data_IF_486646566360
#
_entry.id   IF_486646566360
#
_cell.length_a   1.000
_cell.length_b   1.000
_cell.length_c   1.000
_cell.angle_alpha   90.00
_cell.angle_beta   90.00
_cell.angle_gamma   90.00
#
_symmetry.space_group_name_H-M   'P 1'
#
loop_
_entity.id
_entity.type
_entity.pdbx_description
1 polymer ?
#
# COMPACT_ATOMS: atom_id res chain seq x y z
N UNK A 1 -34.47 -26.81 7.71
CA UNK A 1 -33.11 -25.50 8.39
C UNK A 1 -33.87 -24.27 8.63
N UNK A 2 -34.30 -23.14 9.28
CA UNK A 2 -35.12 -22.20 9.25
C UNK A 2 -34.02 -21.04 8.66
N UNK A 3 -34.98 -20.55 7.72
CA UNK A 3 -34.08 -18.96 6.87
C UNK A 3 -34.47 -17.94 8.15
N UNK A 4 -33.57 -17.44 8.79
CA UNK A 4 -33.71 -15.70 9.24
C UNK A 4 -33.24 -14.92 8.74
N UNK A 5 -34.15 -14.23 8.13
CA UNK A 5 -34.41 -13.20 7.28
C UNK A 5 -34.33 -12.00 8.45
N UNK A 6 -33.44 -11.08 8.79
CA UNK A 6 -34.08 -10.02 9.58
C UNK A 6 -34.06 -8.76 9.06
N UNK A 7 -35.22 -8.16 8.74
CA UNK A 7 -35.74 -7.20 8.55
C UNK A 7 -35.24 -6.17 9.32
N UNK A 8 -35.13 -4.90 9.78
CA UNK A 8 -34.88 -3.71 10.66
C UNK A 8 -35.85 -2.85 10.40
N UNK A 9 -36.75 -2.81 10.68
CA UNK A 9 -37.91 -1.42 10.26
C UNK A 9 -37.02 -0.06 10.93
N UNK A 10 -37.10 0.90 10.03
CA UNK A 10 -36.69 2.28 10.77
C UNK A 10 -38.38 2.85 11.07
N UNK A 11 -38.36 2.85 12.43
CA UNK A 11 -39.07 3.64 13.18
C UNK A 11 -39.31 5.25 12.99
N UNK A 12 -40.21 5.68 12.45
CA UNK A 12 -40.19 7.00 12.31
C UNK A 12 -40.86 8.07 13.61
N UNK A 13 -40.27 8.38 13.89
CA UNK A 13 -40.77 9.57 15.32
C UNK A 13 -40.56 10.98 14.26
N UNK A 14 -41.68 11.97 14.26
CA UNK A 14 -41.78 13.31 14.33
C UNK A 14 -41.73 14.15 15.57
N UNK A 15 -41.49 15.29 15.73
CA UNK A 15 -42.10 16.29 16.18
C UNK A 15 -40.90 17.51 15.77
N UNK A 16 -42.19 18.58 15.48
CA UNK A 16 -42.03 19.55 15.31
C UNK A 16 -42.09 20.45 16.64
N UNK A 17 -40.89 21.57 16.41
CA UNK A 17 -41.58 22.99 17.56
C UNK A 17 -40.79 23.63 17.22
N UNK A 18 -41.09 25.05 17.07
CA UNK A 18 -40.61 26.18 16.50
C UNK A 18 -40.72 27.01 17.67
N UNK A 19 -39.42 27.43 18.17
CA UNK A 19 -39.66 29.17 19.34
C UNK A 19 -38.35 29.54 18.68
N UNK A 20 -38.33 30.76 18.84
CA UNK A 20 -37.44 32.01 18.25
C UNK A 20 -36.55 32.58 19.43
N UNK A 21 -35.41 33.11 19.13
CA UNK A 21 -35.04 34.38 19.51
C UNK A 21 -33.51 34.27 20.51
N UNK A 22 -32.21 34.28 19.97
CA UNK A 22 -31.30 35.32 20.69
C UNK A 22 -30.18 34.74 21.61
N UNK A 23 -28.79 34.03 21.49
CA UNK A 23 -28.03 33.48 22.45
C UNK A 23 -26.62 33.03 21.59
N UNK A 24 -26.11 33.43 20.77
CA UNK A 24 -24.80 33.35 20.69
C UNK A 24 -23.82 33.26 21.16
N UNK A 25 -23.64 31.79 22.16
CA UNK A 25 -22.75 31.33 22.36
C UNK A 25 -22.35 30.06 21.90
N UNK A 26 -21.32 30.05 20.86
CA UNK A 26 -20.74 29.01 20.37
C UNK A 26 -19.65 28.19 21.16
N UNK A 27 -19.87 28.05 22.73
CA UNK A 27 -19.00 26.54 23.09
C UNK A 27 -19.18 25.50 21.77
N UNK A 28 -18.47 25.17 21.74
CA UNK A 28 -18.36 23.75 20.88
C UNK A 28 -18.47 22.63 21.66
N UNK A 29 -20.32 22.33 21.08
CA UNK A 29 -20.01 20.42 21.84
C UNK A 29 -19.08 19.78 21.57
N UNK A 30 -18.43 19.18 21.89
CA UNK A 30 -17.48 17.90 22.03
C UNK A 30 -18.75 17.09 21.31
N UNK A 31 -19.04 17.25 20.43
CA UNK A 31 -19.36 15.88 19.30
C UNK A 31 -18.16 15.27 19.94
N UNK A 32 -18.49 14.07 20.11
CA UNK A 32 -17.33 13.04 20.12
C UNK A 32 -17.93 12.55 18.71
N UNK A 33 -16.99 12.97 17.81
CA UNK A 33 -16.79 12.69 16.48
C UNK A 33 -16.37 11.65 16.49
N UNK A 34 -17.09 10.44 17.07
CA UNK A 34 -16.34 9.29 16.77
C UNK A 34 -15.31 8.97 15.64
N UNK A 35 -14.09 8.92 16.86
CA UNK A 35 -12.89 8.73 15.46
C UNK A 35 -12.96 7.88 14.93
N UNK A 36 -12.71 8.07 13.51
CA UNK A 36 -12.86 7.00 12.38
C UNK A 36 -12.23 5.46 13.33
N UNK A 37 -12.44 4.30 13.14
CA UNK A 37 -12.08 3.14 13.93
C UNK A 37 -10.41 3.58 13.37
N UNK A 38 -9.69 3.28 15.01
CA UNK A 38 -8.48 3.54 14.34
C UNK A 38 -8.04 2.50 13.50
N UNK A 39 -7.36 3.01 12.19
CA UNK A 39 -7.13 2.06 11.20
C UNK A 39 -6.20 0.96 11.73
N UNK A 40 -5.79 -0.26 12.04
CA UNK A 40 -5.08 -0.81 12.92
C UNK A 40 -3.96 -0.97 11.95
N UNK A 41 -2.85 -0.42 12.89
CA UNK A 41 -1.24 -0.18 11.94
C UNK A 41 -1.16 -1.78 11.26
N UNK A 42 -0.80 -1.17 10.19
CA UNK A 42 -0.35 -2.84 9.58
C UNK A 42 0.44 -3.43 9.55
N UNK A 43 0.06 -4.78 9.35
CA UNK A 43 1.67 -5.95 9.85
C UNK A 43 2.46 -5.65 8.73
N UNK A 44 3.59 -5.78 9.21
CA UNK A 44 4.91 -5.88 8.20
C UNK A 44 6.18 -6.48 8.08
N UNK A 45 6.97 -6.53 6.85
CA UNK A 45 7.93 -7.25 7.03
C UNK A 45 9.24 -6.57 5.71
N UNK A 46 10.01 -6.85 6.05
CA UNK A 46 11.06 -6.24 5.35
C UNK A 46 11.95 -6.78 4.30
N UNK A 47 12.35 -8.30 5.17
CA UNK A 47 13.23 -8.97 3.89
C UNK A 47 12.29 -10.54 4.30
N UNK A 48 11.05 -10.54 3.38
CA UNK A 48 10.25 -11.57 3.30
C UNK A 48 11.28 -12.44 1.81
N UNK A 49 10.65 -14.06 2.07
CA UNK A 49 11.49 -15.04 1.14
C UNK A 49 10.77 -14.65 0.14
N UNK A 50 11.71 -14.13 -1.34
CA UNK A 50 11.81 -13.64 -2.37
C UNK A 50 12.58 -14.31 -3.77
N UNK A 51 12.46 -14.79 -5.02
CA UNK A 51 13.13 -14.19 -6.18
C UNK A 51 12.82 -13.45 -6.93
N UNK A 52 13.60 -13.25 -7.74
CA UNK A 52 13.70 -11.88 -8.77
C UNK A 52 14.16 -12.44 -9.98
N UNK A 53 13.14 -11.89 -10.79
CA UNK A 53 13.39 -12.05 -12.47
C UNK A 53 13.84 -10.42 -13.11
N UNK A 54 13.91 -10.33 -13.94
CA UNK A 54 14.63 -9.10 -14.85
C UNK A 54 14.63 -9.59 -16.77
N UNK A 55 14.01 -9.16 -17.22
CA UNK A 55 13.69 -9.45 -18.24
C UNK A 55 13.70 -8.07 -19.60
N UNK A 56 13.57 -7.55 -20.89
CA UNK A 56 13.38 -6.74 -21.55
C UNK A 56 12.48 -6.39 -22.59
N UNK A 57 12.01 -7.83 -22.57
CA UNK A 57 10.73 -8.04 -23.57
C UNK A 57 9.31 -7.85 -22.74
N UNK A 58 9.36 -7.99 -21.59
CA UNK A 58 7.94 -7.74 -21.03
C UNK A 58 7.77 -7.92 -19.42
N UNK A 59 6.40 -8.24 -18.27
CA UNK A 59 6.82 -8.66 -16.86
C UNK A 59 7.62 -10.35 -17.19
N UNK A 60 8.03 -10.36 -16.15
CA UNK A 60 8.74 -12.04 -16.50
C UNK A 60 7.81 -12.56 -15.61
N UNK A 61 7.17 -12.95 -14.59
CA UNK A 61 5.58 -13.48 -14.69
C UNK A 61 4.48 -12.44 -14.14
N UNK A 62 3.41 -13.23 -14.56
CA UNK A 62 2.26 -12.33 -14.36
C UNK A 62 1.12 -13.21 -14.28
N UNK A 63 -0.03 -12.61 -13.48
CA UNK A 63 -1.33 -12.97 -13.13
C UNK A 63 -2.24 -12.77 -14.39
N UNK A 64 -3.15 -13.24 -15.04
CA UNK A 64 -4.03 -12.97 -16.42
C UNK A 64 -5.21 -12.25 -15.50
N UNK A 65 -5.45 -11.51 -16.39
CA UNK A 65 -6.79 -10.23 -15.66
C UNK A 65 -7.95 -11.11 -15.51
N UNK A 66 -8.59 -12.15 -15.68
CA UNK A 66 -10.12 -13.06 -15.84
C UNK A 66 -10.48 -13.21 -14.39
N UNK A 67 -9.73 -12.61 -13.10
CA UNK A 67 -10.20 -12.76 -12.14
C UNK A 67 -9.38 -12.37 -10.98
N UNK A 68 -8.48 -11.39 -11.61
CA UNK A 68 -6.90 -10.75 -10.53
C UNK A 68 -7.50 -9.71 -9.53
N UNK A 69 -7.27 -9.89 -8.19
CA UNK A 69 -7.15 -8.39 -7.10
C UNK A 69 -6.24 -7.90 -7.51
N UNK A 70 -6.09 -6.72 -8.43
CA UNK A 70 -4.91 -5.93 -9.15
C UNK A 70 -5.42 -4.61 -8.58
N UNK A 71 -3.85 -4.22 -7.97
CA UNK A 71 -4.07 -2.20 -8.58
C UNK A 71 -3.54 -1.64 -9.16
N UNK A 72 -4.11 -1.06 -9.98
CA UNK A 72 -3.42 0.42 -10.66
C UNK A 72 -2.69 1.15 -9.94
N UNK A 73 -1.41 1.09 -10.49
CA UNK A 73 -0.43 2.58 -9.32
C UNK A 73 -0.87 3.56 -9.62
N UNK A 74 -0.99 4.72 -8.89
CA UNK A 74 -1.39 5.54 -9.66
C UNK A 74 0.44 6.58 -8.76
N UNK A 75 0.98 6.54 -9.99
CA UNK A 75 2.70 6.60 -9.71
C UNK A 75 2.45 8.45 -9.69
N UNK A 76 2.63 8.99 -8.35
CA UNK A 76 2.93 10.53 -7.62
C UNK A 76 4.68 10.20 -7.97
N UNK A 77 5.21 10.60 -9.23
CA UNK A 77 6.41 10.58 -9.58
C UNK A 77 5.79 12.17 -9.61
N UNK A 78 6.87 13.22 -8.96
CA UNK A 78 7.20 14.21 -8.59
C UNK A 78 8.72 14.63 -9.44
N UNK A 79 8.66 13.98 -11.04
CA UNK A 79 9.11 14.87 -12.32
C UNK A 79 8.66 14.88 -13.58
N UNK A 80 9.19 15.77 -13.73
CA UNK A 80 8.62 16.14 -15.09
C UNK A 80 8.32 15.13 -16.75
N UNK A 81 7.04 15.30 -16.91
CA UNK A 81 6.54 14.70 -18.51
C UNK A 81 7.46 13.48 -19.22
N UNK A 82 6.11 12.41 -19.05
CA UNK A 82 5.95 11.79 -20.54
C UNK A 82 4.65 11.04 -20.37
N UNK A 83 3.54 11.68 -20.69
CA UNK A 83 2.16 10.67 -20.97
C UNK A 83 2.51 10.26 -21.94
N UNK A 84 2.54 9.16 -22.09
CA UNK A 84 2.45 7.78 -23.44
C UNK A 84 1.98 6.74 -23.22
N UNK A 85 0.91 6.68 -22.53
CA UNK A 85 0.02 5.60 -22.01
C UNK A 85 -0.71 4.36 -23.58
N UNK A 86 0.37 4.11 -24.17
CA UNK A 86 -0.87 2.56 -24.61
C UNK A 86 -0.70 1.85 -23.57
N UNK A 87 -2.38 1.63 -23.31
CA UNK A 87 -2.77 0.42 -22.72
C UNK A 87 -2.08 -1.01 -23.06
N UNK A 88 -1.55 -1.76 -21.92
CA UNK A 88 -1.63 -3.15 -22.05
C UNK A 88 -1.79 -3.43 -20.27
N UNK A 89 -2.80 -3.62 -19.46
CA UNK A 89 -3.23 -3.60 -18.09
C UNK A 89 -1.89 -4.41 -17.30
N UNK A 90 -0.86 -4.00 -17.46
CA UNK A 90 0.45 -4.08 -16.65
C UNK A 90 0.12 -4.33 -15.04
N UNK A 91 -0.41 -5.12 -14.07
CA UNK A 91 -0.55 -4.99 -13.00
C UNK A 91 0.63 -4.78 -12.28
N UNK A 92 0.83 -3.63 -11.49
CA UNK A 92 1.80 -3.47 -10.78
C UNK A 92 2.35 -4.77 -9.64
N UNK A 93 1.03 -4.91 -8.96
CA UNK A 93 1.26 -5.59 -7.64
C UNK A 93 0.02 -6.31 -7.79
N UNK A 94 0.12 -7.74 -7.99
CA UNK A 94 -0.85 -8.82 -8.38
C UNK A 94 -0.99 -9.62 -6.97
N UNK A 95 -1.80 -10.45 -6.53
CA UNK A 95 -1.55 -11.06 -5.18
C UNK A 95 -2.59 -12.65 -5.83
N UNK A 96 -2.11 -13.52 -4.84
CA UNK A 96 -2.24 -15.07 -5.08
C UNK A 96 -2.56 -15.72 -3.93
N UNK A 97 -3.79 -16.07 -3.50
CA UNK A 97 -3.76 -16.68 -2.52
C UNK A 97 -4.80 -18.17 -2.29
N UNK A 98 -4.32 -18.43 -3.54
CA UNK A 98 -4.33 -20.42 -3.64
C UNK A 98 -4.34 -20.90 -4.75
N UNK A 99 -3.76 -22.17 -4.26
CA UNK A 99 -3.31 -22.51 -5.47
C UNK A 99 -3.48 -22.84 -7.00
N UNK A 100 -5.05 -22.91 -7.16
CA UNK A 100 -6.11 -22.74 -8.20
C UNK A 100 -5.51 -21.38 -8.63
N UNK A 101 -5.34 -20.45 -8.12
CA UNK A 101 -4.95 -19.34 -8.91
C UNK A 101 -3.22 -19.29 -8.64
N UNK A 102 -2.13 -19.58 -8.50
CA UNK A 102 -1.47 -20.40 -8.75
C UNK A 102 -0.95 -20.88 -9.81
N UNK A 103 -1.66 -21.58 -10.46
CA UNK A 103 -2.07 -22.32 -11.62
C UNK A 103 -1.93 -21.60 -12.91
N UNK A 104 -2.81 -20.21 -12.77
CA UNK A 104 -2.84 -18.79 -13.52
C UNK A 104 -1.60 -18.78 -13.77
N UNK A 105 -0.30 -18.37 -12.87
CA UNK A 105 0.68 -17.24 -12.95
C UNK A 105 1.81 -18.12 -14.22
N UNK A 106 1.99 -16.94 -15.36
CA UNK A 106 2.66 -17.21 -16.18
C UNK A 106 4.06 -16.23 -16.38
N UNK A 107 4.50 -17.16 -17.18
CA UNK A 107 6.11 -16.88 -17.02
C UNK A 107 6.59 -16.68 -18.58
N UNK A 108 7.58 -15.44 -18.46
CA UNK A 108 8.14 -15.54 -19.80
C UNK A 108 9.10 -16.44 -19.86
N UNK A 109 9.21 -16.71 -21.28
CA UNK A 109 10.39 -18.23 -21.90
C UNK A 109 11.24 -17.51 -22.30
N UNK A 110 11.95 -16.26 -22.34
CA UNK A 110 12.99 -15.88 -21.83
C UNK A 110 13.62 -14.74 -21.11
N UNK A 111 13.08 -15.27 -19.81
CA UNK A 111 13.45 -14.31 -18.30
C UNK A 111 14.45 -15.55 -17.49
N UNK A 112 15.53 -15.04 -17.50
CA UNK A 112 16.89 -15.67 -16.13
C UNK A 112 15.93 -16.09 -14.96
N UNK A 113 15.90 -17.32 -14.68
CA UNK A 113 15.62 -17.61 -13.52
C UNK A 113 14.02 -17.99 -13.19
N UNK A 114 13.57 -18.33 -14.55
CA UNK A 114 12.62 -19.15 -14.12
C UNK A 114 11.92 -19.95 -13.67
N UNK A 115 13.23 -20.77 -13.62
CA UNK A 115 12.47 -22.73 -12.83
C UNK A 115 12.35 -22.03 -11.46
N UNK A 116 13.45 -21.06 -10.82
CA UNK A 116 13.64 -20.54 -9.72
C UNK A 116 12.10 -20.35 -9.31
N UNK A 117 11.37 -19.38 -10.13
CA UNK A 117 10.56 -18.65 -9.98
C UNK A 117 9.00 -19.22 -9.89
N UNK A 118 8.87 -20.79 -10.92
CA UNK A 118 8.78 -21.57 -11.10
C UNK A 118 8.51 -22.56 -9.40
N UNK A 119 9.68 -23.34 -9.16
CA UNK A 119 9.58 -23.76 -7.92
C UNK A 119 9.06 -22.86 -6.95
N UNK A 120 9.28 -21.47 -6.90
CA UNK A 120 8.94 -21.14 -5.07
C UNK A 120 7.46 -20.55 -5.97
N UNK A 121 6.75 -21.15 -6.87
CA UNK A 121 5.36 -20.70 -6.69
C UNK A 121 4.40 -22.32 -5.85
N UNK A 122 4.67 -23.29 -6.62
CA UNK A 122 5.20 -24.72 -6.60
C UNK A 122 5.05 -25.49 -5.50
N UNK A 123 6.22 -24.39 -4.64
CA UNK A 123 6.20 -25.37 -3.09
C UNK A 123 5.09 -24.21 -1.95
N UNK A 124 4.93 -23.45 -2.21
CA UNK A 124 3.96 -22.88 -1.84
C UNK A 124 2.96 -23.04 -0.79
N UNK A 125 2.77 -22.97 0.36
CA UNK A 125 1.49 -23.36 1.29
C UNK A 125 0.87 -22.14 1.19
N UNK A 126 -0.18 -21.82 0.26
CA UNK A 126 -1.08 -20.80 0.46
C UNK A 126 -2.70 -20.79 1.78
N UNK A 127 -2.63 -21.74 2.26
CA UNK A 127 -3.18 -22.03 3.91
C UNK A 127 -2.14 -21.39 4.80
N UNK A 128 -0.79 -21.11 4.69
CA UNK A 128 -0.31 -20.39 5.46
C UNK A 128 0.56 -18.98 5.24
N UNK A 129 0.44 -18.76 3.49
CA UNK A 129 1.17 -17.93 2.83
C UNK A 129 0.41 -17.41 1.86
N UNK A 130 0.58 -16.20 1.49
CA UNK A 130 0.16 -15.35 0.46
C UNK A 130 1.56 -14.98 -0.69
N UNK A 131 1.22 -15.44 -1.96
CA UNK A 131 2.20 -14.99 -3.05
C UNK A 131 1.86 -13.69 -3.73
N UNK A 132 2.81 -12.88 -3.97
CA UNK A 132 2.87 -11.44 -4.26
C UNK A 132 3.35 -10.95 -5.38
N UNK A 133 3.03 -10.88 -6.32
CA UNK A 133 4.04 -10.69 -7.97
C UNK A 133 3.73 -9.39 -8.02
N UNK A 134 5.45 -8.48 -8.27
CA UNK A 134 5.18 -7.31 -7.79
C UNK A 134 6.06 -7.08 -9.78
N UNK A 135 5.50 -6.26 -10.61
CA UNK A 135 6.35 -5.84 -11.70
C UNK A 135 6.58 -4.40 -11.55
N UNK A 136 8.30 -4.04 -12.00
CA UNK A 136 8.83 -2.66 -12.28
C UNK A 136 9.30 -2.61 -13.38
N UNK A 137 9.06 -1.42 -13.72
CA UNK A 137 9.65 -1.36 -15.68
C UNK A 137 11.04 -0.18 -14.37
N UNK A 138 12.34 -0.47 -14.89
CA UNK A 138 13.87 -0.10 -14.42
C UNK A 138 14.51 0.34 -15.59
N UNK A 139 15.28 1.26 -15.14
CA UNK A 139 16.54 1.50 -15.68
C UNK A 139 17.77 0.33 -15.74
N UNK A 140 18.04 -0.64 -17.15
CA UNK A 140 19.03 -1.11 -16.96
C UNK A 140 19.95 -0.90 -15.74
N UNK A 141 20.52 0.46 -15.52
CA UNK A 141 21.09 0.49 -14.01
C UNK A 141 20.69 0.95 -12.91
N UNK A 142 19.51 1.22 -12.93
CA UNK A 142 18.83 1.68 -11.44
C UNK A 142 18.18 0.02 -10.66
N UNK A 143 18.75 -0.15 -9.43
CA UNK A 143 18.60 -0.95 -8.50
C UNK A 143 17.29 -1.09 -7.57
N UNK A 144 16.01 -1.63 -7.63
CA UNK A 144 15.37 -1.71 -6.71
C UNK A 144 15.43 -2.78 -5.33
N UNK A 145 15.26 -1.66 -4.12
CA UNK A 145 14.69 -2.22 -3.04
C UNK A 145 14.22 -2.30 -2.55
N UNK A 146 13.89 -3.63 -1.84
CA UNK A 146 11.95 -3.62 -0.96
C UNK A 146 12.77 -3.22 0.07
N UNK A 147 12.16 -2.26 0.42
CA UNK A 147 12.18 -1.49 1.84
C UNK A 147 10.85 -2.57 3.43
N UNK A 148 9.52 -2.59 2.69
CA UNK A 148 8.75 -3.10 3.37
C UNK A 148 8.04 -3.66 2.69
N UNK A 149 7.13 -4.87 2.71
CA UNK A 149 6.13 -5.24 2.17
C UNK A 149 4.89 -5.27 3.65
N UNK A 150 4.03 -4.86 3.52
CA UNK A 150 2.85 -4.65 4.40
C UNK A 150 1.85 -5.06 4.15
N UNK A 151 0.68 -5.25 4.70
CA UNK A 151 -0.39 -5.65 4.94
C UNK A 151 -1.52 -5.87 5.79
N UNK A 152 -2.82 -5.48 5.88
CA UNK A 152 -3.79 -5.47 6.60
C UNK A 152 -4.89 -6.84 5.92
N UNK A 153 -6.00 -6.68 6.98
CA UNK A 153 -6.91 -7.89 6.34
C UNK A 153 -7.57 -8.04 4.88
N UNK A 154 -7.75 -6.56 4.84
CA UNK A 154 -8.05 -5.81 2.88
C UNK A 154 -7.09 -5.42 2.40
N UNK A 155 -5.93 -5.38 2.53
CA UNK A 155 -4.75 -5.04 1.29
C UNK A 155 -3.40 -5.21 1.43
N UNK A 156 -2.56 -5.39 0.73
CA UNK A 156 -1.05 -5.44 0.84
C UNK A 156 -0.29 -4.02 0.35
N UNK A 157 0.33 -3.67 0.62
CA UNK A 157 1.49 -2.98 -0.28
C UNK A 157 2.66 -3.20 -0.12
N UNK A 158 3.72 -3.27 -1.15
CA UNK A 158 5.25 -3.17 -1.05
C UNK A 158 5.58 -1.40 -1.05
N UNK A 159 6.49 -1.31 -0.83
CA UNK A 159 7.62 -0.42 -0.34
C UNK A 159 8.37 -0.72 -1.12
N UNK A 160 9.25 0.42 -2.09
CA UNK A 160 11.03 -0.01 -2.52
C UNK A 160 11.47 1.45 -2.34
N UNK A 161 13.09 1.13 -2.50
CA UNK A 161 14.04 2.55 -2.54
C UNK A 161 14.20 1.85 -4.30
N UNK A 162 14.56 3.74 -4.98
CA UNK A 162 14.84 3.17 -6.02
C UNK A 162 16.58 3.74 -6.25
N UNK A 163 17.17 2.63 -6.01
CA UNK A 163 18.67 3.70 -6.27
C UNK A 163 19.37 3.60 -7.69
N UNK A 164 20.07 5.13 -7.96
CA UNK A 164 20.33 5.13 -9.49
C UNK A 164 21.56 4.89 -9.54
N UNK A 165 22.62 4.57 -10.43
CA UNK A 165 23.73 4.51 -10.27
C UNK A 165 23.75 5.70 -11.83
N UNK A 166 24.45 6.96 -10.69
CA UNK A 166 24.52 8.00 -11.46
C UNK A 166 25.69 8.07 -12.29
N UNK A 167 26.57 6.96 -12.61
CA UNK A 167 27.81 6.54 -13.59
C UNK A 167 27.55 6.23 -14.12
N UNK A 168 26.07 5.36 -14.88
CA UNK A 168 25.80 4.91 -16.00
C UNK A 168 25.06 5.61 -16.57
N UNK A 169 25.34 5.56 -17.77
CA UNK A 169 24.65 5.96 -19.29
C UNK A 169 23.38 5.56 -20.32
N UNK A 170 23.35 4.18 -19.41
CA UNK A 170 22.30 3.31 -20.11
C UNK A 170 20.67 3.58 -20.30
N UNK A 171 20.14 4.19 -20.75
CA UNK A 171 18.52 4.48 -20.66
C UNK A 171 18.09 3.46 -20.79
N UNK A 172 18.05 2.32 -21.05
CA UNK A 172 17.31 1.24 -21.79
C UNK A 172 16.86 0.85 -20.68
N UNK A 173 15.72 0.32 -20.55
CA UNK A 173 14.86 0.01 -19.52
C UNK A 173 14.29 -1.58 -19.53
N UNK A 174 14.21 -2.37 -18.59
CA UNK A 174 14.33 -3.63 -18.24
C UNK A 174 13.10 -3.85 -17.59
N UNK A 175 12.46 -4.76 -17.56
CA UNK A 175 11.35 -5.55 -16.02
C UNK A 175 11.79 -5.96 -15.07
N UNK A 176 11.72 -5.65 -13.87
CA UNK A 176 12.01 -6.58 -13.15
C UNK A 176 10.65 -6.88 -12.28
N UNK A 177 10.79 -8.43 -12.33
CA UNK A 177 9.48 -8.72 -11.32
C UNK A 177 9.80 -9.79 -10.14
N UNK A 178 9.36 -9.15 -9.06
CA UNK A 178 9.58 -9.87 -7.82
C UNK A 178 8.33 -11.31 -7.40
N UNK A 179 8.68 -12.07 -7.09
CA UNK A 179 7.78 -12.91 -6.25
C UNK A 179 8.15 -12.86 -4.81
N UNK A 180 7.44 -11.90 -3.98
CA UNK A 180 7.47 -12.21 -2.92
C UNK A 180 6.45 -13.18 -1.74
N UNK A 181 7.05 -14.02 -1.11
CA UNK A 181 6.15 -14.61 0.45
C UNK A 181 5.53 -13.23 1.39
N UNK A 182 4.39 -13.18 1.46
CA UNK A 182 3.72 -12.18 2.26
C UNK A 182 3.29 -14.00 3.29
N UNK A 183 3.75 -13.76 4.64
CA UNK A 183 3.90 -14.79 5.73
C UNK A 183 2.38 -14.83 6.74
N UNK A 184 1.54 -14.68 5.70
CA UNK A 184 -0.23 -14.82 6.25
C UNK A 184 -0.67 -15.20 4.67
N UNK A 185 -1.82 -16.11 5.30
CA UNK A 185 -3.20 -16.71 4.43
C UNK A 185 -4.02 -14.83 4.31
N UNK A 186 -4.02 -14.56 2.72
CA UNK A 186 -5.10 -13.63 3.09
C UNK A 186 -6.29 -14.28 1.61
N UNK A 187 -7.82 -14.00 2.70
CA UNK A 187 -8.43 -14.30 1.70
C UNK A 187 -8.67 -13.42 -0.23
N UNK A 188 -9.32 -13.44 -0.91
CA UNK A 188 -8.87 -13.09 -1.76
C UNK A 188 -10.45 -12.00 -2.32
N UNK A 189 -11.43 -12.29 -1.41
CA UNK A 189 -12.87 -11.97 -1.20
C UNK A 189 -12.39 -10.64 -0.35
N UNK A 190 -11.66 -10.74 0.73
CA UNK A 190 -11.06 -9.65 1.17
C UNK A 190 -10.50 -8.73 0.72
N UNK A 191 -9.11 -9.35 -0.17
CA UNK A 191 -8.30 -7.77 -0.76
C UNK A 191 -8.88 -7.34 -1.73
N UNK A 192 -8.80 -6.13 -1.17
CA UNK A 192 -9.32 -4.49 -2.46
C UNK A 192 -8.61 -3.57 -2.39
N UNK A 193 -7.42 -3.65 -1.70
CA UNK A 193 -6.28 -3.02 -1.81
C UNK A 193 -5.24 -3.04 -2.14
N UNK A 194 -4.96 -3.05 -3.19
CA UNK A 194 -2.98 -3.68 -3.56
C UNK A 194 -2.48 -2.40 -3.97
N UNK A 195 -0.83 -2.20 -3.58
CA UNK A 195 -0.33 -1.39 -4.74
C UNK A 195 1.07 -1.46 -4.32
N UNK A 196 1.86 -0.71 -5.19
CA UNK A 196 3.05 -0.16 -4.79
C UNK A 196 3.80 0.91 -4.64
N UNK A 197 4.45 1.15 -3.20
CA UNK A 197 5.26 3.02 -3.69
C UNK A 197 6.71 2.93 -4.05
N UNK A 198 7.35 3.86 -4.42
CA UNK A 198 8.94 3.95 -4.91
C UNK A 198 9.15 5.00 -4.72
N UNK A 199 10.24 5.12 -3.69
CA UNK A 199 11.02 6.74 -3.12
C UNK A 199 12.31 6.29 -3.75
N UNK A 200 12.80 7.55 -4.02
CA UNK A 200 14.15 7.95 -4.05
C UNK A 200 14.83 7.98 -2.79
N UNK A 201 14.37 8.76 -1.63
CA UNK A 201 15.07 9.31 -0.64
C UNK A 201 15.18 7.89 0.14
N UNK A 202 16.01 7.04 -0.18
CA UNK A 202 16.24 5.60 0.88
C UNK A 202 14.89 5.24 1.18
N UNK A 203 15.23 4.20 2.34
CA UNK A 203 13.89 3.34 3.16
C UNK A 203 14.31 3.99 3.96
N UNK A 204 12.86 3.82 4.84
CA UNK A 204 12.13 4.65 6.15
C UNK A 204 13.37 3.43 6.95
N UNK A 205 14.01 4.50 8.42
CA UNK A 205 14.72 3.64 9.51
C UNK A 205 13.25 3.75 10.09
N UNK A 206 13.26 2.54 11.10
CA UNK A 206 12.39 2.24 12.56
C UNK A 206 12.70 3.67 13.19
N UNK A 207 12.48 4.59 13.27
CA UNK A 207 12.42 5.35 14.23
C UNK A 207 11.45 5.02 15.66
N UNK A 208 12.07 3.82 15.78
CA UNK A 208 11.90 3.63 17.73
C UNK A 208 12.31 5.26 17.88
N UNK A 209 11.78 5.62 18.75
CA UNK A 209 12.20 6.70 19.75
C UNK A 209 13.24 7.55 19.05
N UNK A 210 12.75 9.13 19.21
CA UNK A 210 12.67 10.05 20.02
C UNK A 210 11.91 10.72 19.11
N UNK A 211 10.91 11.05 20.33
CA UNK A 211 9.52 12.49 20.03
C UNK A 211 10.82 13.59 20.24
N UNK A 212 11.54 14.48 19.85
CA UNK A 212 12.01 15.34 19.83
C UNK A 212 10.76 16.52 19.77
N UNK A 213 10.73 16.84 21.47
CA UNK A 213 10.12 17.62 22.43
C UNK A 213 10.52 19.03 22.04
N UNK A 214 10.35 19.61 21.02
CA UNK A 214 10.47 20.84 20.28
C UNK A 214 10.31 21.70 21.82
N UNK A 215 11.22 22.53 22.44
CA UNK A 215 11.08 23.26 23.24
C UNK A 215 9.82 24.35 23.14
N UNK A 216 9.35 24.00 23.52
CA UNK A 216 8.07 25.02 23.85
C UNK A 216 8.73 26.86 23.24
N UNK A 217 7.88 27.66 22.64
CA UNK A 217 8.33 29.06 22.00
C UNK A 217 8.13 29.49 23.46
N UNK A 218 8.80 30.05 24.09
CA UNK A 218 8.46 31.23 25.34
C UNK A 218 7.85 32.46 24.89
N UNK A 219 6.16 32.67 25.17
CA UNK A 219 5.72 33.75 24.73
C UNK A 219 6.22 34.55 25.62
N UNK A 220 6.69 35.60 25.34
CA UNK A 220 6.47 36.73 26.30
C UNK A 220 5.43 37.42 26.35
N UNK A 221 4.61 36.89 27.70
CA UNK A 221 3.90 37.93 28.35
C UNK A 221 4.04 39.34 29.15
N UNK A 222 4.51 40.46 28.16
CA UNK A 222 4.24 41.69 28.87
C UNK A 222 2.99 41.96 29.60
N UNK A 223 2.82 41.63 30.74
CA UNK A 223 2.05 42.50 31.26
C UNK A 223 2.85 43.32 32.69
N UNK A 224 2.32 44.66 31.92
CA UNK A 224 3.20 45.67 32.74
C UNK A 224 1.90 46.24 33.93
N UNK A 225 2.43 45.97 35.65
CA UNK A 225 1.56 46.60 35.95
C UNK A 225 2.80 47.61 36.95
N UNK A 226 1.92 49.06 36.84
CA UNK A 226 1.87 50.13 37.73
C UNK A 226 1.83 49.70 39.37
N UNK A 227 2.13 50.34 40.10
CA UNK A 227 2.15 50.97 41.25
C UNK A 227 3.19 51.08 42.21
N UNK A 228 3.74 52.13 42.49
CA UNK A 228 3.29 53.56 43.40
C UNK A 228 4.10 53.55 44.70
N UNK A 229 5.27 53.92 45.19
CA UNK A 229 5.11 54.03 46.64
C UNK A 229 6.21 55.26 46.37
#
# INVERSE_FOLDING_TARGET
MSHTTRRRFLAASGAALLADLAGCNRTPDNTETETPDAVPDPTSVSDPERVRLRTTGGPAAWLPATNATSATSNVTTNATGESGATSTDTTRLAVVTSDSAAERVRFATDASGVDDARSFVETMDYDAATLCIDTHRVRACDSLRLCALRWTGTGVRASYHLERDTTCDDVRRSWVTLLLRLPVALDDADVRRVGTAVRTAGCPTDAKGTRSTRPGRPTRSGHGDRESS
#
